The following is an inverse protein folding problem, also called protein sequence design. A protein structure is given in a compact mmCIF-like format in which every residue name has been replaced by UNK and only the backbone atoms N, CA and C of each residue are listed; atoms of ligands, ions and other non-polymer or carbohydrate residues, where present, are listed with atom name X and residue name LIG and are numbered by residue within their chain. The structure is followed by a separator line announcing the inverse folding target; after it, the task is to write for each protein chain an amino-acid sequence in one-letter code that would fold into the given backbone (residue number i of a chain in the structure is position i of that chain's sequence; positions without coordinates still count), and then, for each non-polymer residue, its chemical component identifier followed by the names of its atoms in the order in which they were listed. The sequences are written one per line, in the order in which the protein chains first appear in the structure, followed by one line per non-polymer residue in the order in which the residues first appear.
data_IF_625958895658
#
_entry.id   IF_625958895658
#
_cell.length_a   1.000
_cell.length_b   1.000
_cell.length_c   1.000
_cell.angle_alpha   90.00
_cell.angle_beta   90.00
_cell.angle_gamma   90.00
#
_symmetry.space_group_name_H-M   'P 1'
#
loop_
_entity.id
_entity.type
_entity.pdbx_description
1 polymer ?
#
# COMPACT_ATOMS: atom_id res chain seq x y z
N UNK A 1 36.82 7.17 -7.02
CA UNK A 1 35.76 6.50 -7.22
C UNK A 1 34.22 6.33 -6.42
N UNK A 2 33.39 7.29 -6.55
CA UNK A 2 32.68 7.61 -5.96
C UNK A 2 31.24 6.52 -5.86
N UNK A 3 31.71 5.82 -4.42
CA UNK A 3 30.78 4.83 -4.29
C UNK A 3 29.32 5.75 -3.76
N UNK A 4 28.81 6.06 -4.64
CA UNK A 4 27.39 6.47 -4.62
C UNK A 4 26.83 4.92 -3.53
N UNK A 5 26.42 5.29 -2.36
CA UNK A 5 26.03 4.39 -1.70
C UNK A 5 24.31 4.18 -1.86
N UNK A 6 23.92 3.39 -2.32
CA UNK A 6 22.55 3.16 -2.49
C UNK A 6 21.85 2.38 -1.57
N UNK A 7 21.36 3.46 -0.90
CA UNK A 7 20.63 2.50 0.31
C UNK A 7 19.48 2.02 0.14
N UNK A 8 20.04 0.87 0.19
CA UNK A 8 18.85 -0.30 -0.41
C UNK A 8 17.99 -0.46 0.60
N UNK A 9 16.60 0.58 0.20
CA UNK A 9 15.28 0.61 0.80
C UNK A 9 14.75 -1.03 0.78
N UNK A 10 15.59 -1.77 1.94
CA UNK A 10 14.99 -3.31 1.91
C UNK A 10 13.83 -3.20 2.25
N UNK A 11 12.83 -4.22 1.52
CA UNK A 11 11.18 -4.47 2.01
C UNK A 11 10.88 -4.82 3.50
N UNK A 12 10.03 -4.09 3.99
CA UNK A 12 9.50 -4.39 4.83
C UNK A 12 9.91 -5.78 5.72
N UNK A 13 9.34 -6.94 4.79
CA UNK A 13 8.96 -8.14 4.51
C UNK A 13 10.15 -8.97 3.95
N UNK A 14 11.29 -8.54 4.04
CA UNK A 14 12.49 -9.18 3.49
C UNK A 14 12.95 -10.16 4.39
N UNK A 15 13.30 -11.73 3.98
CA UNK A 15 13.39 -12.83 4.66
C UNK A 15 11.86 -13.40 5.33
N UNK A 16 10.69 -12.98 5.40
CA UNK A 16 9.70 -12.99 6.09
C UNK A 16 8.75 -13.82 5.15
N UNK A 17 8.21 -15.13 5.23
CA UNK A 17 7.28 -16.21 4.33
C UNK A 17 6.33 -15.12 4.59
N UNK A 18 5.46 -14.42 3.73
CA UNK A 18 4.13 -13.84 4.09
C UNK A 18 3.57 -14.70 3.12
N UNK A 19 2.17 -15.81 3.50
CA UNK A 19 1.40 -16.29 2.78
C UNK A 19 0.36 -15.15 1.85
N UNK A 20 -0.52 -16.24 1.94
CA UNK A 20 -1.70 -15.61 1.38
C UNK A 20 -3.05 -14.85 2.51
N UNK A 21 -2.32 -13.46 2.23
CA UNK A 21 -3.39 -12.51 3.21
C UNK A 21 -4.82 -12.62 2.81
N UNK A 22 -5.57 -12.71 3.77
CA UNK A 22 -7.14 -12.60 4.02
C UNK A 22 -7.52 -11.45 3.12
N UNK A 23 -8.51 -11.20 1.89
CA UNK A 23 -9.18 -10.18 1.37
C UNK A 23 -9.81 -9.27 2.43
N UNK A 24 -9.78 -8.11 1.87
CA UNK A 24 -10.13 -7.19 2.73
C UNK A 24 -11.76 -7.06 2.80
N UNK A 25 -12.45 -6.88 4.12
CA UNK A 25 -14.09 -6.75 4.09
C UNK A 25 -14.62 -5.52 3.86
N UNK A 26 -15.61 -5.32 3.21
CA UNK A 26 -16.21 -4.28 3.31
C UNK A 26 -15.68 -2.67 4.37
N UNK A 27 -16.16 -3.34 5.66
CA UNK A 27 -15.68 -2.33 6.63
C UNK A 27 -14.40 -1.73 6.55
N UNK A 28 -13.59 -3.16 6.30
CA UNK A 28 -11.98 -2.33 6.17
C UNK A 28 -12.05 -1.08 5.31
N UNK A 29 -12.29 -1.39 3.81
CA UNK A 29 -12.25 -0.71 2.90
C UNK A 29 -12.98 0.79 3.24
N UNK A 30 -13.90 0.90 4.14
CA UNK A 30 -14.62 1.82 4.66
C UNK A 30 -13.88 2.55 5.72
N UNK A 31 -13.50 1.76 6.66
CA UNK A 31 -12.27 2.71 7.49
C UNK A 31 -10.90 2.95 7.15
N UNK A 32 -10.29 2.42 5.89
CA UNK A 32 -9.04 2.69 5.20
C UNK A 32 -9.95 4.45 4.48
N UNK A 33 -10.92 4.46 3.75
CA UNK A 33 -11.06 5.49 3.33
C UNK A 33 -11.44 6.64 4.18
N UNK A 34 -12.05 6.53 5.27
CA UNK A 34 -12.44 7.44 6.53
C UNK A 34 -11.11 7.86 6.74
N UNK A 35 -9.87 7.09 7.35
CA UNK A 35 -8.61 7.05 7.53
C UNK A 35 -8.05 8.52 6.46
N UNK A 36 -7.86 7.77 5.58
CA UNK A 36 -7.14 8.82 4.05
C UNK A 36 -8.04 10.28 4.05
N UNK A 37 -8.98 10.24 4.35
CA UNK A 37 -9.46 11.60 4.14
C UNK A 37 -9.19 12.22 5.46
N UNK A 38 -9.87 11.94 6.23
CA UNK A 38 -9.16 12.62 7.78
C UNK A 38 -7.85 13.08 8.04
N UNK A 39 -6.82 12.13 7.25
CA UNK A 39 -5.57 12.42 7.05
C UNK A 39 -5.29 13.98 5.77
N UNK A 40 -6.45 13.59 4.98
CA UNK A 40 -6.01 15.08 4.02
C UNK A 40 -5.25 14.30 2.62
N UNK A 41 -4.93 12.97 2.83
CA UNK A 41 -3.91 12.17 1.82
C UNK A 41 -5.11 12.18 0.17
N UNK A 42 -5.03 13.07 -0.44
CA UNK A 42 -6.17 13.06 -1.52
C UNK A 42 -5.46 12.00 -2.29
N UNK A 43 -4.22 12.03 -3.23
CA UNK A 43 -3.46 11.26 -3.56
C UNK A 43 -3.67 9.52 -3.15
N UNK A 44 -3.32 9.43 -2.24
CA UNK A 44 -3.35 8.28 -1.35
C UNK A 44 -4.63 7.56 -1.57
N UNK A 45 -5.77 8.58 -1.49
CA UNK A 45 -7.26 7.96 -1.64
C UNK A 45 -7.74 8.05 -2.65
N UNK A 46 -7.09 8.53 -3.61
CA UNK A 46 -7.59 8.25 -4.69
C UNK A 46 -6.44 6.95 -5.49
N UNK A 47 -5.69 7.13 -5.19
CA UNK A 47 -4.89 5.44 -5.40
C UNK A 47 -4.97 4.44 -5.02
N UNK A 48 -5.95 4.14 -3.67
CA UNK A 48 -6.64 3.35 -3.04
C UNK A 48 -8.22 3.25 -3.69
N UNK A 49 -8.67 4.17 -4.23
CA UNK A 49 -10.19 4.05 -4.77
C UNK A 49 -10.42 3.15 -6.33
N UNK A 50 -8.56 4.14 -7.07
CA UNK A 50 -8.34 3.56 -8.32
C UNK A 50 -8.36 1.68 -8.64
N UNK A 51 -7.63 1.51 -7.06
CA UNK A 51 -7.05 -0.03 -7.33
C UNK A 51 -8.06 -0.63 -6.76
N UNK A 52 -8.96 -0.42 -5.76
CA UNK A 52 -10.17 -1.21 -6.01
C UNK A 52 -11.31 -1.36 -6.70
N UNK A 53 -11.37 -0.22 -7.63
CA UNK A 53 -12.36 -0.75 -9.27
C UNK A 53 -11.70 -1.29 -9.78
N UNK A 54 -10.01 -1.25 -10.14
CA UNK A 54 -9.62 -1.78 -11.09
C UNK A 54 -8.78 -3.45 -10.91
N UNK A 55 -9.28 -3.36 -10.07
CA UNK A 55 -9.14 -4.66 -9.26
C UNK A 55 -7.29 -5.01 -9.57
N UNK A 56 -6.52 -3.87 -9.55
CA UNK A 56 -5.11 -3.76 -9.81
C UNK A 56 -4.30 -4.20 -8.74
N UNK A 57 -3.15 -5.31 -9.25
CA UNK A 57 -2.07 -5.46 -8.75
C UNK A 57 -1.10 -4.94 -8.31
N UNK A 58 -0.30 -5.02 -7.29
CA UNK A 58 0.73 -3.79 -6.99
C UNK A 58 1.68 -4.98 -7.70
N UNK A 59 2.35 -4.15 -8.56
CA UNK A 59 3.63 -4.27 -9.48
C UNK A 59 4.71 -3.95 -8.72
#
# INVERSE_FOLDING_TARGET
MNIIATCSRQPWNKGKLVGQKTPLRLRDIWAIRVRLQIAERTRDLALFDLAIDSKLRAC
#
